data_IF_129151602180
#
_entry.id   IF_129151602180
#
_cell.length_a   1.000
_cell.length_b   1.000
_cell.length_c   1.000
_cell.angle_alpha   90.00
_cell.angle_beta   90.00
_cell.angle_gamma   90.00
#
_symmetry.space_group_name_H-M   'P 1'
#
loop_
_entity.id
_entity.type
_entity.pdbx_description
1 polymer ?
#
# COMPACT_ATOMS: atom_id res chain seq x y z
N UNK A 1 -22.49 -15.63 -9.33
CA UNK A 1 -20.88 -15.96 -9.81
C UNK A 1 -20.69 -17.10 -10.74
N UNK A 2 -19.97 -16.63 -11.48
CA UNK A 2 -19.44 -17.69 -12.95
C UNK A 2 -18.66 -18.75 -12.30
N UNK A 3 -18.83 -19.98 -12.13
CA UNK A 3 -17.86 -20.78 -11.94
C UNK A 3 -17.31 -21.97 -13.36
N UNK A 4 -16.34 -22.07 -13.27
CA UNK A 4 -15.56 -23.02 -14.60
C UNK A 4 -14.88 -24.24 -13.71
N UNK A 5 -15.41 -25.22 -13.38
CA UNK A 5 -15.84 -26.55 -12.78
C UNK A 5 -15.82 -26.03 -11.34
N UNK A 6 -15.20 -26.80 -10.67
CA UNK A 6 -15.03 -26.17 -9.07
C UNK A 6 -14.19 -25.14 -8.17
N UNK A 7 -13.75 -24.23 -9.34
CA UNK A 7 -13.45 -22.99 -9.29
C UNK A 7 -14.50 -21.59 -9.40
N UNK A 8 -14.18 -20.86 -8.32
CA UNK A 8 -14.82 -19.53 -8.50
C UNK A 8 -14.55 -18.42 -9.67
N UNK A 9 -14.81 -17.95 -10.17
CA UNK A 9 -14.27 -16.86 -10.93
C UNK A 9 -14.67 -14.95 -10.48
N UNK A 10 -13.40 -14.62 -9.72
CA UNK A 10 -13.47 -13.40 -9.40
C UNK A 10 -13.10 -12.19 -9.91
N UNK A 11 -13.58 -11.22 -9.97
CA UNK A 11 -13.14 -9.75 -10.12
C UNK A 11 -11.80 -9.83 -9.77
N UNK A 12 -11.85 -9.57 -8.76
CA UNK A 12 -10.32 -8.81 -8.14
C UNK A 12 -10.24 -10.01 -6.67
N UNK A 13 -8.79 -10.43 -6.59
CA UNK A 13 -8.76 -10.82 -5.11
C UNK A 13 -7.05 -10.13 -4.59
N UNK A 14 -7.18 -10.66 -3.40
CA UNK A 14 -5.31 -10.04 -2.78
C UNK A 14 -4.94 -11.28 -2.24
N UNK A 15 -3.68 -11.35 -3.21
CA UNK A 15 -2.65 -12.73 -3.00
C UNK A 15 -1.52 -12.21 -2.82
N UNK A 16 -0.85 -12.79 -1.67
CA UNK A 16 0.24 -12.50 -1.33
C UNK A 16 0.56 -10.63 -0.86
N UNK A 17 -0.22 -10.05 -0.70
CA UNK A 17 -0.13 -8.14 0.01
C UNK A 17 -0.88 -8.13 -1.18
N UNK A 18 -0.92 -8.34 -2.43
CA UNK A 18 -1.11 -7.75 -3.48
C UNK A 18 -2.69 -8.00 -4.65
N UNK A 19 -2.95 -6.90 -4.80
CA UNK A 19 -4.71 -6.70 -5.62
C UNK A 19 -4.39 -7.19 -7.33
N UNK A 20 -4.91 -8.50 -7.14
CA UNK A 20 -5.08 -8.82 -8.77
C UNK A 20 -6.17 -8.97 -9.00
N UNK A 21 -6.27 -8.00 -10.28
CA UNK A 21 -7.70 -7.53 -10.78
C UNK A 21 -7.56 -8.35 -12.42
N UNK A 22 -9.15 -8.61 -12.86
CA UNK A 22 -9.19 -9.29 -13.83
C UNK A 22 -8.91 -7.77 -15.14
N UNK A 23 -8.97 -7.06 -15.04
CA UNK A 23 -8.44 -5.98 -16.16
C UNK A 23 -7.00 -5.76 -16.53
N UNK A 24 -6.42 -6.74 -16.02
CA UNK A 24 -4.85 -6.61 -16.68
C UNK A 24 -4.19 -6.19 -16.14
N UNK A 25 -4.39 -4.97 -15.55
CA UNK A 25 -3.57 -3.22 -14.95
C UNK A 25 -3.22 -3.72 -13.57
N UNK A 26 -2.25 -3.14 -13.19
CA UNK A 26 -1.86 -2.65 -12.32
C UNK A 26 -2.45 -1.48 -11.76
N UNK A 27 -3.45 -0.56 -12.04
CA UNK A 27 -3.88 0.59 -12.23
C UNK A 27 -4.24 0.33 -10.44
N UNK A 28 -5.33 -0.66 -10.20
CA UNK A 28 -6.28 -0.50 -8.80
C UNK A 28 -5.23 -0.45 -7.71
N UNK A 29 -4.24 -2.07 -8.10
CA UNK A 29 -3.17 -1.85 -6.88
C UNK A 29 -2.21 -0.83 -6.78
N UNK A 30 -1.86 -0.42 -7.31
CA UNK A 30 -0.55 1.36 -7.43
C UNK A 30 -1.88 2.12 -6.85
N UNK A 31 -2.68 2.43 -6.80
CA UNK A 31 -3.71 3.17 -6.31
C UNK A 31 -3.73 2.34 -5.15
N UNK A 32 -4.26 1.35 -4.56
CA UNK A 32 -4.13 0.84 -3.11
C UNK A 32 -2.93 0.93 -2.66
N UNK A 33 -2.37 0.80 -2.76
CA UNK A 33 -0.69 1.05 -2.27
C UNK A 33 -0.31 2.58 -2.28
N UNK A 34 -0.86 3.41 -2.96
CA UNK A 34 -0.46 4.76 -2.62
C UNK A 34 -1.46 5.44 -1.51
N UNK A 35 -2.80 4.84 -1.38
CA UNK A 35 -3.68 5.33 -0.60
C UNK A 35 -3.01 4.55 1.62
N UNK A 36 -2.64 3.63 1.31
CA UNK A 36 -1.66 3.00 1.97
C UNK A 36 -0.51 3.76 2.59
N UNK A 37 0.04 3.97 1.84
CA UNK A 37 1.30 5.68 1.89
C UNK A 37 1.10 6.45 2.67
N UNK A 38 -0.41 7.21 2.49
CA UNK A 38 -0.91 8.37 2.85
C UNK A 38 -1.12 8.24 4.00
N UNK A 39 -2.29 7.03 5.02
CA UNK A 39 -2.38 6.95 5.85
C UNK A 39 -1.36 6.33 6.51
N UNK A 40 0.17 5.92 6.39
CA UNK A 40 0.88 5.77 6.78
C UNK A 40 1.68 7.12 7.33
N UNK A 41 1.84 7.86 6.18
CA UNK A 41 2.34 9.35 6.51
C UNK A 41 1.36 10.36 7.13
N UNK A 42 0.08 9.99 7.05
CA UNK A 42 -0.89 10.73 7.90
C UNK A 42 -0.15 10.33 9.45
N UNK A 43 -0.36 9.12 9.74
CA UNK A 43 -0.01 8.69 11.25
C UNK A 43 1.35 9.39 11.95
N UNK A 44 2.77 9.31 10.74
CA UNK A 44 3.68 9.83 11.23
C UNK A 44 3.65 11.96 11.53
N UNK A 45 2.66 12.17 11.28
CA UNK A 45 2.23 13.86 10.89
C UNK A 45 3.03 14.56 12.21
N UNK A 46 2.56 13.78 13.41
CA UNK A 46 3.03 14.08 14.77
C UNK A 46 4.57 14.42 14.81
N UNK A 47 5.22 13.04 14.21
CA UNK A 47 6.39 13.30 14.02
C UNK A 47 7.22 13.97 13.53
N UNK A 48 6.67 13.97 12.25
CA UNK A 48 7.31 15.50 10.94
C UNK A 48 7.14 16.86 11.88
N UNK A 49 5.94 16.87 12.84
CA UNK A 49 6.01 18.50 13.80
C UNK A 49 6.67 18.44 14.53
N UNK A 50 7.44 17.74 15.23
CA UNK A 50 7.66 17.76 16.30
C UNK A 50 9.37 18.34 15.69
N UNK A 51 9.69 19.06 16.44
CA UNK A 51 11.62 20.06 16.25
C UNK A 51 12.38 19.18 16.86
N UNK A 52 12.52 18.52 17.52
CA UNK A 52 12.99 17.88 18.52
C UNK A 52 13.76 16.54 17.79
N UNK A 53 13.37 16.09 16.85
CA UNK A 53 13.46 14.71 16.63
C UNK A 53 14.58 15.32 14.81
N UNK A 54 15.74 14.86 15.09
CA UNK A 54 16.48 15.30 14.09
C UNK A 54 15.76 14.84 12.25
N UNK A 55 16.13 15.39 11.33
CA UNK A 55 15.64 14.85 9.81
C UNK A 55 16.12 13.80 9.55
N UNK A 56 16.97 13.25 10.08
CA UNK A 56 17.61 11.87 9.67
C UNK A 56 17.01 11.10 10.14
N UNK A 57 16.21 10.96 11.29
CA UNK A 57 15.08 9.96 11.88
C UNK A 57 13.62 10.06 10.97
N UNK A 58 13.88 11.04 11.03
CA UNK A 58 12.26 11.60 10.21
C UNK A 58 12.37 10.44 8.63
N UNK A 59 13.82 10.88 8.15
CA UNK A 59 13.96 10.25 6.62
C UNK A 59 13.94 8.76 6.79
N UNK A 60 14.92 8.59 8.02
CA UNK A 60 14.61 6.79 7.84
C UNK A 60 13.28 6.19 7.92
N UNK A 61 12.34 7.05 8.77
CA UNK A 61 11.16 6.26 9.22
C UNK A 61 10.31 5.79 7.93
N UNK A 62 10.56 7.57 7.14
CA UNK A 62 9.53 7.52 5.60
C UNK A 62 10.62 6.46 5.18
N UNK A 63 11.62 5.87 4.79
CA UNK A 63 11.78 5.04 4.35
C UNK A 63 11.63 3.65 4.56
N UNK A 64 12.06 3.74 6.18
CA UNK A 64 11.39 1.83 6.44
C UNK A 64 9.78 1.84 6.47
N UNK A 65 8.65 2.51 6.48
CA UNK A 65 7.81 2.54 6.76
C UNK A 65 7.03 2.85 5.78
N UNK A 66 6.86 4.35 4.91
CA UNK A 66 6.30 4.48 3.01
C UNK A 66 6.74 3.92 2.39
N UNK A 67 8.01 3.85 2.14
CA UNK A 67 8.94 3.08 0.72
C UNK A 67 8.46 1.82 0.94
N UNK A 68 8.38 1.09 1.35
CA UNK A 68 8.38 -0.70 2.01
C UNK A 68 6.89 -1.15 1.30
N UNK A 69 5.94 0.00 1.37
CA UNK A 69 4.47 0.00 0.83
C UNK A 69 4.07 -0.15 -0.71
N UNK A 70 5.53 0.15 -0.96
CA UNK A 70 5.72 0.39 -3.15
C UNK A 70 6.71 -0.91 -3.66
N UNK A 71 7.35 -0.90 -2.15
CA UNK A 71 8.49 -2.69 -2.64
C UNK A 71 7.35 -3.94 -2.60
#
# INVERSE_FOLDING_TARGET
>A
MKSIGRCEVVQSFVYLGSLIDNSGSCKNEIRRRIQQARVAMTKLTKIWRDHNITKATKMSLVQSLVFFIFL
#
